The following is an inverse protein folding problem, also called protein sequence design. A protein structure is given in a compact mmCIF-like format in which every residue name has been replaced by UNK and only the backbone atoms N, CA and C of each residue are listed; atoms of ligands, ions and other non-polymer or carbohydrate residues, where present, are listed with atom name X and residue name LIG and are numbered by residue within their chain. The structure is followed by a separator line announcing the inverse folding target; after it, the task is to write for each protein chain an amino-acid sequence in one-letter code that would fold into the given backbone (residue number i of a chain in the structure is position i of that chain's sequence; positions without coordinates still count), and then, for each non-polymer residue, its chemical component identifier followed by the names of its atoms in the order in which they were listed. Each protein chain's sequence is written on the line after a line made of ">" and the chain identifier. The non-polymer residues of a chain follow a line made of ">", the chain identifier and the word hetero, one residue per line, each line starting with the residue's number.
data_IF_456349888420
#
_entry.id   IF_456349888420
#
_cell.length_a   1.000
_cell.length_b   1.000
_cell.length_c   1.000
_cell.angle_alpha   90.00
_cell.angle_beta   90.00
_cell.angle_gamma   90.00
#
_symmetry.space_group_name_H-M   'P 1'
#
loop_
_entity.id
_entity.type
_entity.pdbx_description
1 polymer ?
#
# COMPACT_ATOMS: atom_id res chain seq x y z
N UNK A 1 -26.17 4.62 -17.94
CA UNK A 1 -26.09 3.45 -16.62
C UNK A 1 -24.63 2.67 -16.18
N UNK A 2 -24.04 2.12 -17.26
CA UNK A 2 -22.54 1.51 -16.95
C UNK A 2 -21.90 2.76 -16.41
N UNK A 3 -21.82 3.83 -17.23
CA UNK A 3 -20.83 4.62 -16.51
C UNK A 3 -20.90 5.45 -15.45
N UNK A 4 -21.95 4.87 -14.72
CA UNK A 4 -22.21 5.53 -13.49
C UNK A 4 -21.62 4.06 -12.25
N UNK A 5 -21.71 3.38 -12.99
CA UNK A 5 -21.08 2.21 -11.85
C UNK A 5 -19.68 2.43 -11.85
N UNK A 6 -19.58 2.47 -12.99
CA UNK A 6 -17.93 2.57 -13.22
C UNK A 6 -16.51 3.62 -12.35
N UNK A 7 -17.65 4.80 -12.65
CA UNK A 7 -17.16 5.87 -11.83
C UNK A 7 -17.57 5.53 -10.20
N UNK A 8 -18.48 5.32 -9.60
CA UNK A 8 -18.73 4.85 -7.90
C UNK A 8 -17.70 4.27 -7.60
N UNK A 9 -17.52 2.63 -8.45
CA UNK A 9 -16.55 1.48 -7.68
C UNK A 9 -14.85 2.63 -8.60
N UNK A 10 -14.67 3.43 -8.76
CA UNK A 10 -13.40 3.77 -9.66
C UNK A 10 -13.35 4.95 -8.17
N UNK A 11 -14.47 5.72 -7.48
CA UNK A 11 -14.50 6.24 -6.58
C UNK A 11 -14.23 6.05 -5.18
N UNK A 12 -15.09 4.63 -5.30
CA UNK A 12 -14.67 3.83 -3.74
C UNK A 12 -13.14 3.63 -3.57
N UNK A 13 -12.18 2.65 -4.47
CA UNK A 13 -11.08 2.54 -4.78
C UNK A 13 -10.30 3.46 -4.49
N UNK A 14 -10.66 4.61 -4.79
CA UNK A 14 -9.70 5.99 -4.79
C UNK A 14 -10.09 6.20 -2.76
N UNK A 15 -11.01 5.54 -2.25
CA UNK A 15 -11.43 6.06 -0.56
C UNK A 15 -10.52 4.79 0.18
N UNK A 16 -10.74 3.95 -0.82
CA UNK A 16 -10.02 2.69 -0.01
C UNK A 16 -8.48 2.67 -0.31
N UNK A 17 -7.90 3.31 -1.04
CA UNK A 17 -6.82 3.54 -1.33
C UNK A 17 -6.18 4.62 -0.55
N UNK A 18 -6.54 5.71 -0.22
CA UNK A 18 -6.61 6.65 0.77
C UNK A 18 -6.29 6.21 2.12
N UNK A 19 -7.50 5.61 2.65
CA UNK A 19 -7.54 4.92 3.69
C UNK A 19 -6.63 3.82 4.36
N UNK A 20 -6.16 3.62 2.98
CA UNK A 20 -4.36 2.34 3.30
C UNK A 20 -3.49 2.85 3.63
N UNK A 21 -3.21 3.77 2.78
CA UNK A 21 -2.39 5.34 2.62
C UNK A 21 -2.04 5.58 4.08
N UNK A 22 -3.09 6.13 4.99
CA UNK A 22 -3.49 6.63 6.04
C UNK A 22 -3.07 5.80 7.14
N UNK A 23 -3.59 4.57 7.14
CA UNK A 23 -3.07 3.34 7.75
C UNK A 23 -1.90 2.64 8.00
N UNK A 24 -0.75 2.73 7.16
CA UNK A 24 0.16 2.89 6.71
C UNK A 24 0.84 3.84 7.82
N UNK A 25 0.77 5.03 7.51
CA UNK A 25 1.09 6.12 8.08
C UNK A 25 0.79 5.69 9.86
N UNK A 26 0.10 5.54 10.12
CA UNK A 26 -0.31 5.01 11.74
C UNK A 26 0.30 3.60 12.09
N UNK A 27 0.32 3.08 11.35
CA UNK A 27 1.83 1.99 11.69
C UNK A 27 3.10 2.24 12.17
N UNK A 28 3.40 2.92 10.68
CA UNK A 28 4.98 3.87 11.13
C UNK A 28 5.31 4.68 12.09
N UNK A 29 3.92 5.56 12.46
CA UNK A 29 3.70 6.06 13.85
C UNK A 29 4.21 5.43 15.14
N UNK A 30 3.51 4.63 14.68
CA UNK A 30 3.50 3.25 16.19
C UNK A 30 4.58 2.70 15.98
N UNK A 31 4.93 2.36 15.07
CA UNK A 31 6.64 1.82 15.24
C UNK A 31 7.99 2.53 15.61
N UNK A 32 7.41 4.14 15.67
CA UNK A 32 8.38 4.90 15.83
C UNK A 32 8.24 5.07 17.21
N UNK A 33 6.99 5.01 17.37
CA UNK A 33 6.68 5.50 19.03
C UNK A 33 6.87 4.01 19.93
N UNK A 34 6.92 3.11 19.74
CA UNK A 34 7.27 1.75 20.32
C UNK A 34 8.74 1.89 20.21
N UNK A 35 9.92 2.61 19.44
CA UNK A 35 11.21 2.79 19.44
C UNK A 35 11.64 3.89 19.75
N UNK A 36 10.90 4.74 20.39
CA UNK A 36 11.82 6.11 20.77
C UNK A 36 12.28 5.79 22.04
N UNK A 37 12.43 4.81 22.79
CA UNK A 37 13.77 4.62 23.74
C UNK A 37 14.56 4.23 23.34
N UNK A 38 14.40 3.48 22.49
CA UNK A 38 15.76 2.95 21.32
C UNK A 38 16.53 3.87 20.44
N UNK A 39 15.54 4.79 20.02
CA UNK A 39 16.13 5.89 19.06
C UNK A 39 17.15 6.80 20.05
N UNK A 40 16.43 7.17 21.04
CA UNK A 40 17.46 7.46 22.12
C UNK A 40 18.37 7.48 22.72
N UNK A 41 18.60 6.02 23.07
CA UNK A 41 19.69 5.64 23.05
C UNK A 41 20.74 5.42 22.01
N UNK A 42 20.35 5.09 20.98
CA UNK A 42 21.14 5.19 19.85
C UNK A 42 21.86 6.66 19.58
N UNK A 43 20.99 7.48 19.90
CA UNK A 43 21.84 9.29 19.63
C UNK A 43 22.83 9.25 20.31
N UNK A 44 22.84 8.24 21.55
CA UNK A 44 23.66 8.99 22.78
C UNK A 44 24.91 7.80 22.16
N UNK A 45 24.61 6.92 21.53
CA UNK A 45 25.85 5.95 21.18
C UNK A 45 26.03 6.62 19.81
N UNK A 46 25.74 7.82 19.31
CA UNK A 46 26.53 8.75 17.98
C UNK A 46 25.73 8.35 16.70
N UNK A 47 24.82 7.43 16.78
CA UNK A 47 24.26 7.23 15.69
C UNK A 47 23.69 8.24 14.70
N UNK A 48 23.96 8.34 13.46
CA UNK A 48 23.70 9.41 12.29
C UNK A 48 22.03 9.12 12.06
N UNK A 49 21.57 10.18 11.56
CA UNK A 49 20.04 10.82 11.43
C UNK A 49 19.81 9.90 10.12
N UNK A 50 20.38 9.68 9.63
CA UNK A 50 20.44 9.17 8.07
C UNK A 50 19.77 7.69 8.41
N UNK A 51 20.60 6.86 9.20
CA UNK A 51 20.31 5.76 9.58
C UNK A 51 19.66 4.77 10.43
N UNK A 52 18.60 6.16 10.80
CA UNK A 52 16.64 5.95 10.82
C UNK A 52 15.73 6.35 9.79
N UNK A 53 16.19 7.17 9.40
CA UNK A 53 15.39 7.28 7.75
C UNK A 53 15.66 6.06 6.19
N UNK A 54 16.76 5.42 6.97
CA UNK A 54 16.95 4.68 6.05
C UNK A 54 16.10 3.33 6.18
N UNK A 55 16.01 3.60 7.68
CA UNK A 55 15.82 2.25 8.22
C UNK A 55 13.64 2.02 8.30
N UNK A 56 13.31 3.73 8.28
CA UNK A 56 11.92 3.53 8.23
C UNK A 56 11.30 3.38 6.68
N UNK A 57 12.50 3.89 5.96
CA UNK A 57 12.31 3.82 4.46
C UNK A 57 12.40 2.76 3.97
N UNK A 58 12.91 1.90 4.22
CA UNK A 58 13.18 0.41 4.08
C UNK A 58 11.71 -0.51 4.50
N UNK A 59 11.86 -0.37 6.01
CA UNK A 59 10.36 -0.84 6.57
C UNK A 59 8.79 -0.43 5.52
N UNK A 60 8.73 0.81 5.11
CA UNK A 60 7.92 1.08 4.40
C UNK A 60 8.11 0.29 2.97
N UNK A 61 8.33 0.40 2.76
CA UNK A 61 9.28 -0.23 1.28
C UNK A 61 8.82 -1.53 1.18
N UNK A 62 9.29 -2.75 2.52
CA UNK A 62 9.12 -4.23 2.81
C UNK A 62 7.44 -4.28 3.17
N UNK A 63 6.85 -3.23 3.69
CA UNK A 63 5.32 -3.42 4.30
C UNK A 63 4.80 -2.74 2.51
N UNK A 64 4.82 -2.16 1.64
CA UNK A 64 4.15 -1.92 0.39
C UNK A 64 4.03 -3.24 -0.41
N UNK A 65 5.60 -3.51 -0.70
CA UNK A 65 5.42 -4.85 -1.46
C UNK A 65 5.06 -6.14 -0.91
N UNK A 66 4.84 -6.46 0.65
CA UNK A 66 4.42 -7.52 0.81
C UNK A 66 2.68 -6.74 0.50
N UNK A 67 2.07 -5.94 0.53
CA UNK A 67 0.77 -5.62 0.63
C UNK A 67 0.61 -5.85 -0.63
N UNK A 68 1.33 -5.80 -1.53
CA UNK A 68 1.04 -5.82 -3.48
C UNK A 68 0.63 -7.40 -3.68
N UNK A 69 2.01 -7.70 -3.34
CA UNK A 69 1.83 -9.23 -3.31
C UNK A 69 0.64 -9.99 -2.97
N UNK A 70 0.75 -10.03 -1.29
CA UNK A 70 -0.98 -10.49 -0.50
C UNK A 70 -2.09 -10.21 -1.34
N UNK A 71 -2.52 -8.98 -1.74
CA UNK A 71 -3.55 -8.50 -2.78
C UNK A 71 -3.31 -8.91 -3.40
N UNK A 72 -2.78 -8.80 -4.60
CA UNK A 72 -2.71 -9.22 -6.04
C UNK A 72 -2.82 -11.22 -5.69
N UNK A 73 -2.11 -11.52 -4.76
CA UNK A 73 -2.28 -12.94 -4.95
C UNK A 73 -4.04 -13.31 -4.35
N UNK A 74 -4.39 -12.24 -3.50
CA UNK A 74 -5.98 -12.60 -2.76
C UNK A 74 -6.73 -11.98 -3.90
N UNK A 75 -6.60 -10.92 -4.76
CA UNK A 75 -7.14 -11.27 -5.65
C UNK A 75 -7.61 -12.07 -6.94
N UNK A 76 -6.44 -13.06 -7.20
CA UNK A 76 -6.37 -13.62 -7.88
C UNK A 76 -7.20 -14.58 -7.67
N UNK A 77 -7.05 -15.38 -6.28
CA UNK A 77 -7.84 -16.41 -6.07
C UNK A 77 -9.14 -15.62 -5.75
N UNK A 78 -9.71 -14.83 -5.37
CA UNK A 78 -10.54 -14.43 -5.83
C UNK A 78 -11.69 -14.58 -7.12
N UNK A 79 -10.60 -14.49 -7.41
CA UNK A 79 -11.38 -14.05 -9.38
C UNK A 79 -11.35 -15.97 -10.07
N UNK A 80 -10.39 -16.20 -9.61
CA UNK A 80 -10.65 -17.92 -9.46
C UNK A 80 -11.84 -18.36 -9.12
N UNK A 81 -12.04 -18.29 -7.98
CA UNK A 81 -13.27 -18.90 -7.39
C UNK A 81 -14.38 -18.48 -8.00
N UNK A 82 -14.33 -16.97 -8.24
CA UNK A 82 -15.81 -16.47 -8.07
C UNK A 82 -16.22 -16.42 -10.18
N UNK A 83 -15.26 -16.05 -11.02
CA UNK A 83 -15.50 -15.46 -12.07
C UNK A 83 -15.98 -16.89 -12.73
N UNK A 84 -16.03 -17.99 -12.27
CA UNK A 84 -16.89 -18.79 -13.47
C UNK A 84 -18.69 -18.32 -13.07
N UNK A 85 -18.61 -18.11 -11.28
CA UNK A 85 -20.02 -17.67 -11.25
C UNK A 85 -20.61 -16.86 -12.16
N UNK A 86 -19.38 -15.71 -11.89
CA UNK A 86 -19.74 -14.36 -12.97
C UNK A 86 -20.18 -14.66 -14.42
N UNK A 87 -19.37 -15.44 -14.78
CA UNK A 87 -19.91 -15.70 -16.37
C UNK A 87 -20.66 -16.45 -16.61
N UNK A 88 -21.36 -17.44 -15.76
CA UNK A 88 -22.45 -17.82 -16.17
C UNK A 88 -23.82 -17.66 -15.58
N UNK A 89 -23.43 -16.55 -14.70
CA UNK A 89 -24.78 -15.30 -14.44
C UNK A 89 -24.50 -14.01 -15.08
N UNK A 90 -23.75 -13.40 -15.63
CA UNK A 90 -23.96 -12.20 -16.17
C UNK A 90 -23.31 -12.30 -17.34
N UNK A 91 -22.44 -13.27 -18.24
CA UNK A 91 -21.84 -13.92 -19.36
C UNK A 91 -20.75 -12.85 -18.95
N UNK A 92 -20.14 -12.29 -18.20
CA UNK A 92 -18.87 -11.67 -18.42
C UNK A 92 -18.02 -12.34 -18.14
N UNK A 93 -16.59 -11.99 -19.14
CA UNK A 93 -15.50 -12.81 -18.91
C UNK A 93 -14.24 -12.23 -18.42
N UNK A 94 -14.62 -12.10 -16.98
CA UNK A 94 -13.18 -11.47 -16.30
C UNK A 94 -11.79 -12.10 -16.74
N UNK A 95 -10.94 -11.60 -17.57
CA UNK A 95 -9.76 -11.92 -17.71
C UNK A 95 -8.77 -11.56 -16.64
N UNK A 96 -8.34 -12.76 -16.01
CA UNK A 96 -6.95 -12.52 -15.07
C UNK A 96 -5.93 -12.09 -15.42
N UNK A 97 -5.67 -11.76 -16.06
CA UNK A 97 -4.76 -10.80 -16.67
C UNK A 97 -4.50 -9.70 -15.48
N UNK A 98 -3.59 -10.10 -14.39
CA UNK A 98 -3.33 -9.18 -13.36
C UNK A 98 -2.61 -8.16 -14.04
N UNK A 99 -1.66 -8.27 -14.44
CA UNK A 99 -0.50 -7.26 -15.34
C UNK A 99 -1.05 -6.36 -16.40
N UNK A 100 -2.18 -5.55 -16.26
CA UNK A 100 -2.52 -4.72 -17.28
C UNK A 100 -1.34 -3.66 -17.32
N UNK A 101 -1.22 -3.08 -18.31
CA UNK A 101 -0.14 -1.68 -17.85
C UNK A 101 -0.66 -0.68 -17.49
N UNK A 102 -2.23 -0.60 -16.97
CA UNK A 102 -3.05 0.75 -16.08
C UNK A 102 -2.28 0.05 -14.60
N UNK A 103 -2.53 -1.42 -14.51
CA UNK A 103 -2.32 -1.62 -13.14
C UNK A 103 -1.14 -1.60 -13.08
N UNK A 104 -0.15 -1.58 -13.41
CA UNK A 104 1.40 -1.06 -13.71
C UNK A 104 1.62 0.29 -12.79
N UNK A 105 1.25 0.69 -13.43
CA UNK A 105 0.74 2.47 -12.97
C UNK A 105 0.57 2.78 -12.01
N UNK A 106 -1.02 2.27 -11.41
CA UNK A 106 -1.76 2.38 -10.12
C UNK A 106 -0.54 1.27 -9.12
N UNK A 107 0.36 0.49 -9.58
CA UNK A 107 1.19 -0.37 -7.99
C UNK A 107 2.14 0.61 -8.31
N UNK A 108 2.61 1.53 -9.62
CA UNK A 108 3.76 2.09 -9.50
C UNK A 108 3.52 3.62 -8.45
N UNK A 109 2.45 4.23 -8.65
CA UNK A 109 2.14 5.26 -8.31
C UNK A 109 1.38 5.05 -6.37
N UNK A 110 1.38 3.82 -6.16
CA UNK A 110 1.07 3.56 -4.67
C UNK A 110 2.47 3.40 -4.28
N UNK A 111 3.59 2.74 -4.98
CA UNK A 111 4.94 2.57 -3.97
C UNK A 111 5.50 4.08 -4.02
N UNK A 112 5.47 5.14 -4.93
CA UNK A 112 5.86 6.23 -5.11
C UNK A 112 4.95 6.94 -3.36
N UNK A 113 3.97 7.00 -3.81
CA UNK A 113 2.42 7.81 -2.47
C UNK A 113 3.23 7.09 -1.02
N UNK A 114 4.04 6.19 -1.20
CA UNK A 114 4.24 4.98 0.32
C UNK A 114 5.69 5.83 0.42
N UNK A 115 6.39 6.08 -0.72
CA UNK A 115 7.73 6.54 -0.28
C UNK A 115 7.92 7.84 0.20
N UNK A 116 6.79 8.82 -0.22
CA UNK A 116 6.47 10.13 -0.03
C UNK A 116 5.77 9.98 1.36
N UNK A 117 5.10 9.27 2.20
CA UNK A 117 4.80 9.30 3.29
C UNK A 117 5.45 8.97 4.39
N UNK A 118 6.24 7.96 3.83
CA UNK A 118 7.41 7.74 4.65
C UNK A 118 8.26 8.65 5.05
N UNK A 119 8.96 9.36 3.93
CA UNK A 119 9.50 10.71 4.18
C UNK A 119 9.17 11.85 4.74
N UNK A 120 7.95 11.94 4.74
CA UNK A 120 6.92 13.27 5.35
C UNK A 120 7.13 12.39 6.66
N UNK A 121 6.74 11.49 7.40
CA UNK A 121 6.46 10.98 8.75
C UNK A 121 8.11 11.45 9.46
N UNK A 122 8.98 10.98 9.10
CA UNK A 122 10.35 10.83 9.20
C UNK A 122 10.85 12.48 9.57
N UNK A 123 10.34 13.74 8.89
CA UNK A 123 10.51 14.55 8.97
C UNK A 123 9.90 15.51 10.25
N UNK A 124 8.72 14.81 10.83
CA UNK A 124 8.22 15.23 11.52
C UNK A 124 8.92 14.96 13.32
N UNK A 125 9.48 13.78 13.14
CA UNK A 125 10.65 13.09 13.93
C UNK A 125 11.75 13.67 14.84
N UNK A 126 12.46 14.88 13.87
CA UNK A 126 13.56 15.42 14.22
C UNK A 126 12.98 16.64 14.54
#
# INVERSE_FOLDING_TARGET
>A
MMSMFENVLRLISALVLLAAVLGMGAVLLSSIRERRQEIHLLRIMGASPLYLFCLVEMEAVILCVLGMILGGSSLYVALHFIGDAVFARFGLYLDATLLSPEAALMLGAVMVSTLIAAAALDKDVY
#
